data_IF_827170837078
#
_entry.id   IF_827170837078
#
_cell.length_a   1.000
_cell.length_b   1.000
_cell.length_c   1.000
_cell.angle_alpha   90.00
_cell.angle_beta   90.00
_cell.angle_gamma   90.00
#
_symmetry.space_group_name_H-M   'P 1'
#
loop_
_entity.id
_entity.type
_entity.pdbx_description
1 polymer ?
#
# COMPACT_ATOMS: atom_id res chain seq x y z
N UNK A 1 -1.00 -6.89 -31.74
CA UNK A 1 -0.66 -6.65 -30.43
C UNK A 1 -0.26 -5.26 -29.53
N UNK A 2 -0.72 -5.43 -28.60
CA UNK A 2 -0.60 -3.62 -28.31
C UNK A 2 0.25 -4.18 -26.49
N UNK A 3 1.43 -3.68 -26.10
CA UNK A 3 1.57 -3.63 -24.48
C UNK A 3 0.75 -3.01 -23.88
N UNK A 4 0.37 -3.58 -22.43
CA UNK A 4 -0.84 -3.26 -21.73
C UNK A 4 -0.17 -2.61 -20.35
N UNK A 5 -0.87 -1.45 -19.90
CA UNK A 5 -0.69 -1.25 -18.68
C UNK A 5 -2.39 -1.06 -18.42
N UNK A 6 -2.91 -1.72 -16.87
CA UNK A 6 -4.27 -1.71 -16.42
C UNK A 6 -4.41 -0.98 -15.03
N UNK A 7 -5.62 -0.40 -15.44
CA UNK A 7 -6.04 0.49 -13.77
C UNK A 7 -6.34 -1.09 -13.34
N UNK A 8 -6.25 -0.75 -11.78
CA UNK A 8 -6.91 -1.49 -10.73
C UNK A 8 -8.16 -0.99 -10.09
N UNK A 9 -8.77 -2.12 -10.00
CA UNK A 9 -8.33 -3.56 -9.66
C UNK A 9 -8.57 -4.15 -10.72
N UNK A 10 -7.50 -5.42 -11.13
CA UNK A 10 -7.51 -5.89 -12.26
C UNK A 10 -8.54 -6.77 -12.76
N UNK A 11 -9.31 -7.30 -12.21
CA UNK A 11 -10.47 -8.69 -12.27
C UNK A 11 -10.57 -8.56 -11.34
N UNK A 12 -12.03 -9.23 -11.24
CA UNK A 12 -12.67 -10.12 -10.35
C UNK A 12 -12.47 -10.98 -9.79
N UNK A 13 -11.96 -12.02 -10.77
CA UNK A 13 -11.23 -13.36 -10.33
C UNK A 13 -9.98 -14.01 -10.75
N UNK A 14 -9.80 -14.82 -9.84
CA UNK A 14 -8.11 -15.78 -10.33
C UNK A 14 -8.06 -15.84 -11.70
N UNK A 15 -8.96 -16.41 -12.41
CA UNK A 15 -9.05 -17.28 -13.12
C UNK A 15 -9.20 -16.16 -14.29
N UNK A 16 -9.49 -15.16 -14.47
CA UNK A 16 -9.46 -13.98 -15.42
C UNK A 16 -7.79 -13.54 -15.43
N UNK A 17 -7.74 -13.75 -13.99
CA UNK A 17 -6.30 -13.07 -14.28
C UNK A 17 -5.39 -13.79 -14.19
N UNK A 18 -5.42 -14.74 -14.39
CA UNK A 18 -4.55 -16.00 -15.16
C UNK A 18 -4.19 -16.16 -16.69
N UNK A 19 -5.64 -16.22 -17.00
CA UNK A 19 -6.26 -15.59 -18.58
C UNK A 19 -5.41 -14.73 -19.11
N UNK A 20 -5.29 -13.00 -18.70
CA UNK A 20 -4.90 -12.01 -19.48
C UNK A 20 -2.96 -12.47 -19.17
N UNK A 21 -2.64 -12.55 -17.58
CA UNK A 21 -0.99 -12.87 -17.82
C UNK A 21 -0.91 -13.74 -18.97
N UNK A 22 -1.80 -15.32 -19.02
CA UNK A 22 -1.27 -16.36 -20.35
C UNK A 22 -1.51 -15.55 -21.48
N UNK A 23 -2.32 -14.89 -22.25
CA UNK A 23 -2.39 -14.28 -22.96
C UNK A 23 -1.26 -13.27 -23.70
N UNK A 24 -1.26 -12.61 -22.34
CA UNK A 24 0.26 -12.09 -22.31
C UNK A 24 1.53 -12.49 -23.25
N UNK A 25 2.14 -13.60 -21.82
CA UNK A 25 2.92 -14.11 -22.53
C UNK A 25 2.71 -15.31 -23.78
N UNK A 26 1.88 -15.93 -24.30
CA UNK A 26 1.78 -16.30 -25.57
C UNK A 26 1.94 -15.13 -26.70
N UNK A 27 1.23 -14.06 -26.85
CA UNK A 27 1.42 -13.12 -27.63
C UNK A 27 2.98 -12.27 -27.59
N UNK A 28 3.82 -12.21 -26.26
CA UNK A 28 5.29 -11.80 -25.77
C UNK A 28 4.81 -10.34 -25.99
N UNK A 29 3.77 -9.87 -24.99
CA UNK A 29 3.36 -8.38 -24.75
C UNK A 29 3.79 -8.23 -23.54
N UNK A 30 4.22 -6.99 -23.40
CA UNK A 30 4.15 -6.59 -21.86
C UNK A 30 2.61 -6.76 -21.42
N UNK A 31 1.91 -6.79 -19.71
CA UNK A 31 1.08 -6.79 -19.27
C UNK A 31 1.38 -6.51 -17.58
N UNK A 32 1.13 -5.09 -17.41
CA UNK A 32 1.22 -4.74 -15.92
C UNK A 32 -0.37 -3.91 -15.56
N UNK A 33 -0.08 -4.43 -14.18
CA UNK A 33 -1.54 -3.78 -13.25
C UNK A 33 -0.68 -2.25 -12.80
N UNK A 34 -1.82 -1.42 -12.78
CA UNK A 34 -1.08 0.46 -12.49
C UNK A 34 -1.04 -0.13 -10.97
N UNK A 35 -0.18 -0.24 -9.88
CA UNK A 35 -0.15 -0.56 -8.50
C UNK A 35 0.96 0.29 -8.21
N UNK A 36 0.60 1.69 -8.32
CA UNK A 36 0.97 3.08 -8.27
C UNK A 36 1.61 3.28 -6.43
N UNK A 37 0.97 2.78 -5.94
CA UNK A 37 0.80 2.98 -4.59
C UNK A 37 2.33 2.17 -3.31
N UNK A 38 2.91 1.38 -5.04
CA UNK A 38 4.41 0.92 -4.44
C UNK A 38 5.44 1.96 -4.45
N UNK A 39 4.95 3.13 -4.76
CA UNK A 39 5.55 4.78 -4.66
C UNK A 39 4.74 5.41 -4.08
N UNK A 40 4.29 5.29 -3.28
CA UNK A 40 3.95 6.01 -2.15
C UNK A 40 4.74 6.22 -1.22
N UNK A 41 5.50 7.83 -0.80
CA UNK A 41 6.37 7.99 0.17
C UNK A 41 6.25 7.63 1.33
N UNK A 42 5.11 6.80 2.22
CA UNK A 42 4.73 6.46 3.44
C UNK A 42 5.36 4.70 3.46
N UNK A 43 4.81 3.96 1.98
CA UNK A 43 5.63 2.87 1.96
C UNK A 43 7.12 2.54 1.80
N UNK A 44 7.48 3.65 0.53
CA UNK A 44 9.15 3.42 1.01
C UNK A 44 10.01 3.44 1.98
N UNK A 45 9.25 4.83 3.06
CA UNK A 45 9.85 5.43 4.25
C UNK A 45 9.88 4.00 5.07
N UNK A 46 8.64 3.06 5.19
CA UNK A 46 8.81 1.93 5.48
C UNK A 46 9.34 1.20 5.36
N UNK A 47 9.79 0.63 3.83
CA UNK A 47 10.30 -0.46 3.16
C UNK A 47 11.89 0.08 3.67
N UNK A 48 12.47 1.41 3.48
CA UNK A 48 13.28 1.91 4.11
C UNK A 48 13.88 1.65 5.83
N UNK A 49 12.74 1.86 6.47
CA UNK A 49 13.49 1.99 7.68
C UNK A 49 13.31 0.03 7.87
N UNK A 50 12.45 -0.87 7.47
CA UNK A 50 12.59 -2.51 7.22
C UNK A 50 14.10 -2.60 7.25
N UNK A 51 14.45 -2.19 5.99
CA UNK A 51 16.30 -2.04 5.08
C UNK A 51 16.63 -2.28 6.73
N UNK A 52 16.82 -1.17 7.31
CA UNK A 52 17.71 -0.54 7.96
C UNK A 52 18.43 -1.63 9.15
N UNK A 53 17.04 -2.57 9.60
CA UNK A 53 17.27 -3.15 10.30
C UNK A 53 17.10 -3.12 11.72
N UNK A 54 16.56 -1.84 12.22
CA UNK A 54 16.62 -1.46 13.78
C UNK A 54 15.41 -1.77 14.10
N UNK A 55 14.60 -2.43 13.41
CA UNK A 55 13.85 -2.74 14.14
C UNK A 55 13.98 -4.51 14.90
N UNK A 56 15.05 -5.23 13.98
CA UNK A 56 15.10 -6.34 14.46
C UNK A 56 14.40 -7.65 13.30
N UNK A 57 13.39 -8.72 13.88
CA UNK A 57 12.85 -9.77 13.21
C UNK A 57 11.70 -8.85 13.29
N UNK A 58 10.90 -8.84 12.26
CA UNK A 58 9.14 -8.16 11.85
C UNK A 58 8.31 -9.12 12.93
N UNK A 59 7.54 -8.91 13.90
CA UNK A 59 6.89 -9.50 14.73
C UNK A 59 5.18 -9.28 14.08
N UNK A 60 4.57 -7.84 13.67
CA UNK A 60 3.58 -7.42 13.24
C UNK A 60 3.88 -6.17 12.35
N UNK A 61 2.89 -6.02 11.64
CA UNK A 61 2.74 -4.74 10.78
C UNK A 61 1.57 -4.45 10.50
N UNK A 62 1.07 -3.36 10.45
CA UNK A 62 -0.41 -2.81 10.70
C UNK A 62 -0.01 -1.83 9.55
N UNK A 63 -1.07 -1.62 8.33
CA UNK A 63 -0.91 -0.33 7.78
C UNK A 63 -2.85 -0.57 7.30
N UNK A 64 -2.90 0.93 7.25
CA UNK A 64 -4.40 1.42 7.46
C UNK A 64 -4.99 2.25 6.33
N UNK A 65 -5.95 2.54 5.55
CA UNK A 65 -6.67 3.45 4.77
C UNK A 65 -7.88 4.22 5.00
N UNK A 66 -7.77 4.57 6.20
CA UNK A 66 -8.65 5.72 6.95
C UNK A 66 -9.68 6.34 6.07
N UNK A 67 -10.94 6.59 6.10
CA UNK A 67 -11.24 8.31 5.87
C UNK A 67 -12.63 8.31 6.50
N UNK A 68 -13.70 9.34 6.60
CA UNK A 68 -14.28 9.84 7.41
C UNK A 68 -15.72 10.25 6.00
N UNK A 69 -15.97 9.65 5.37
CA UNK A 69 -17.33 9.71 4.44
C UNK A 69 -18.46 9.02 5.15
N UNK A 70 -19.15 10.12 5.88
CA UNK A 70 -20.55 8.78 6.47
C UNK A 70 -21.68 8.86 6.08
N UNK A 71 -21.76 9.97 5.00
CA UNK A 71 -22.49 10.51 4.36
C UNK A 71 -22.88 9.64 2.55
N UNK A 72 -21.65 9.23 2.34
CA UNK A 72 -20.99 8.99 0.66
C UNK A 72 -21.94 7.19 0.32
N UNK A 73 -22.89 7.51 -0.44
CA UNK A 73 -23.20 6.28 -0.98
C UNK A 73 -22.21 5.68 -1.75
N UNK A 74 -23.01 4.20 -2.18
CA UNK A 74 -22.38 3.32 -3.30
C UNK A 74 -22.29 3.98 -4.44
N UNK A 75 -21.49 4.16 -5.41
CA UNK A 75 -21.34 4.29 -6.77
C UNK A 75 -22.13 3.24 -7.50
N UNK A 76 -22.37 1.93 -7.11
CA UNK A 76 -22.67 1.03 -7.72
C UNK A 76 -21.45 0.41 -8.45
N UNK A 77 -21.53 -1.15 -9.30
CA UNK A 77 -20.62 -1.73 -10.35
C UNK A 77 -19.86 -2.80 -9.08
N UNK A 78 -19.52 -3.67 -10.24
CA UNK A 78 -18.41 -4.44 -9.96
C UNK A 78 -17.75 -4.48 -9.01
N UNK A 79 -16.63 -3.50 -8.89
CA UNK A 79 -15.53 -3.02 -7.84
C UNK A 79 -15.90 -1.60 -7.12
N UNK A 80 -16.95 -1.93 -6.87
CA UNK A 80 -17.23 -0.65 -5.77
C UNK A 80 -16.98 -1.15 -4.12
N UNK A 81 -17.01 -0.67 -3.08
CA UNK A 81 -16.61 -0.88 -1.95
C UNK A 81 -15.09 -0.49 -1.41
N UNK A 82 -14.90 -0.53 -0.23
CA UNK A 82 -13.29 0.11 0.43
C UNK A 82 -12.60 -1.29 0.20
N UNK A 83 -12.91 -2.81 -0.07
CA UNK A 83 -12.35 -3.55 -0.46
C UNK A 83 -11.37 -3.63 -1.63
N UNK A 84 -12.15 -3.32 -2.77
CA UNK A 84 -11.26 -2.91 -3.80
C UNK A 84 -11.45 -1.62 -4.37
N UNK A 85 -11.36 -0.76 -3.50
CA UNK A 85 -10.82 0.52 -3.80
C UNK A 85 -9.91 0.32 -2.95
N UNK A 86 -9.74 0.41 -1.72
CA UNK A 86 -8.22 0.36 -1.28
C UNK A 86 -7.75 -0.66 -0.88
N UNK A 87 -8.30 -1.74 -0.67
CA UNK A 87 -7.66 -3.28 0.00
C UNK A 87 -6.39 -3.91 -0.89
N UNK A 88 -7.17 -3.51 -2.43
CA UNK A 88 -6.06 -3.89 -3.29
C UNK A 88 -4.89 -3.43 -3.42
N UNK A 89 -4.32 -2.12 -2.80
CA UNK A 89 -3.36 -1.75 -2.77
C UNK A 89 -2.56 -1.70 -1.61
N UNK A 90 -3.79 -1.92 -0.35
CA UNK A 90 -3.03 -2.28 0.91
C UNK A 90 -1.90 -3.90 0.91
N UNK A 91 -3.06 -4.69 0.33
CA UNK A 91 -2.53 -6.52 -0.10
C UNK A 91 -1.40 -6.10 -1.52
N UNK A 92 -1.32 -5.82 -2.22
CA UNK A 92 -0.33 -5.35 -2.90
C UNK A 92 1.04 -5.14 -1.98
N UNK A 93 0.86 -4.30 -1.67
CA UNK A 93 2.20 -3.31 -0.67
C UNK A 93 3.13 -4.42 0.08
N UNK A 94 2.06 -5.24 1.34
CA UNK A 94 2.52 -6.69 1.84
C UNK A 94 2.87 -7.74 0.96
N UNK A 95 2.12 -8.15 -0.07
CA UNK A 95 3.02 -9.25 -1.34
C UNK A 95 4.09 -8.89 -1.76
N UNK A 96 4.25 -7.48 -1.89
CA UNK A 96 5.17 -7.04 -2.17
C UNK A 96 6.68 -6.97 -1.59
N UNK A 97 6.49 -6.72 -0.13
CA UNK A 97 7.48 -6.84 0.68
C UNK A 97 7.43 -8.57 1.28
N UNK A 98 6.52 -9.26 1.65
CA UNK A 98 6.74 -10.39 1.79
C UNK A 98 6.36 -11.67 1.09
N UNK A 99 6.04 -11.26 0.18
CA UNK A 99 5.56 -12.49 -0.84
C UNK A 99 3.96 -13.11 -0.57
N UNK A 100 3.34 -14.19 -0.75
CA UNK A 100 2.52 -14.48 -0.59
C UNK A 100 1.79 -15.21 0.84
N UNK A 101 1.22 -14.85 1.30
CA UNK A 101 0.67 -15.45 3.32
C UNK A 101 0.66 -17.01 3.11
N UNK A 102 0.91 -17.72 4.13
CA UNK A 102 0.70 -18.82 4.66
C UNK A 102 -1.03 -19.45 4.49
N UNK A 103 -1.78 -17.87 4.98
CA UNK A 103 -3.20 -17.97 5.67
C UNK A 103 -3.55 -16.61 5.51
N UNK A 104 -4.54 -16.49 5.31
CA UNK A 104 -5.76 -15.52 5.37
C UNK A 104 -7.26 -15.20 5.99
N UNK A 105 -7.33 -14.59 7.06
CA UNK A 105 -8.23 -14.46 8.07
C UNK A 105 -9.17 -12.64 7.59
N UNK A 106 -10.04 -12.46 7.72
CA UNK A 106 -10.79 -11.76 7.24
C UNK A 106 -12.16 -10.97 7.63
N UNK A 107 -12.31 -9.68 8.13
CA UNK A 107 -13.77 -9.20 8.69
C UNK A 107 -14.01 -8.15 7.08
N UNK A 108 -15.05 -8.12 6.23
CA UNK A 108 -14.87 -7.19 5.26
C UNK A 108 -16.79 -7.06 5.43
N UNK A 109 -16.91 -5.85 5.43
CA UNK A 109 -18.82 -5.90 6.16
C UNK A 109 -19.04 -4.54 5.57
N UNK A 110 -20.17 -3.84 5.20
CA UNK A 110 -21.20 -2.69 5.30
C UNK A 110 -21.64 -2.23 6.99
N UNK A 111 -21.18 -1.55 7.26
CA UNK A 111 -21.16 -1.13 8.55
C UNK A 111 -22.09 0.48 8.68
N UNK A 112 -22.34 1.27 7.74
CA UNK A 112 -23.18 2.46 7.40
C UNK A 112 -25.02 2.42 6.47
N UNK A 113 -24.59 0.70 5.90
CA UNK A 113 -26.04 0.33 5.46
C UNK A 113 -25.58 -1.14 5.15
N UNK A 114 -26.85 -1.70 6.04
CA UNK A 114 -25.62 -3.82 5.49
C UNK A 114 -26.24 -4.05 4.42
N UNK A 115 -27.23 -3.48 3.18
CA UNK A 115 -27.60 -3.56 2.03
C UNK A 115 -27.15 -2.94 1.09
N UNK A 116 -26.00 -2.19 1.61
CA UNK A 116 -24.92 -1.76 0.27
C UNK A 116 -23.27 -2.69 0.60
N UNK A 117 -22.51 -1.90 -0.89
CA UNK A 117 -21.07 -2.37 0.09
C UNK A 117 -20.36 -2.41 0.72
N UNK A 118 -19.60 -3.03 0.98
CA UNK A 118 -18.35 -2.82 2.01
C UNK A 118 -17.79 -1.59 2.29
N UNK A 119 -17.67 -1.32 3.47
CA UNK A 119 -17.02 -0.03 3.74
C UNK A 119 -16.23 -0.45 5.27
N UNK A 120 -15.79 -1.08 5.46
CA UNK A 120 -14.65 -1.64 6.04
C UNK A 120 -14.77 -2.93 6.25
N UNK A 121 -12.95 -2.76 6.12
CA UNK A 121 -12.25 -4.47 5.78
C UNK A 121 -11.30 -4.58 7.28
N UNK A 122 -11.00 -5.41 7.66
CA UNK A 122 -10.00 -6.22 8.26
C UNK A 122 -9.11 -7.23 7.94
N UNK A 123 -7.78 -7.57 7.31
CA UNK A 123 -7.48 -8.77 6.64
C UNK A 123 -6.39 -9.20 6.90
N UNK A 124 -6.00 -9.73 7.65
CA UNK A 124 -5.19 -10.47 8.32
C UNK A 124 -4.00 -11.33 7.25
N UNK A 125 -3.29 -11.18 6.71
CA UNK A 125 -2.13 -11.75 6.15
C UNK A 125 -0.93 -12.67 7.18
N UNK A 126 -1.08 -14.05 7.40
CA UNK A 126 -0.37 -14.81 7.97
C UNK A 126 0.70 -15.90 7.63
N UNK A 127 1.62 -15.08 8.10
CA UNK A 127 3.45 -15.09 7.55
C UNK A 127 4.01 -15.67 8.66
N UNK A 128 5.36 -17.50 8.13
CA UNK A 128 5.53 -18.31 9.96
C UNK A 128 5.41 -17.18 10.75
N UNK A 129 6.12 -15.84 10.97
CA UNK A 129 7.13 -15.48 11.99
C UNK A 129 6.24 -13.91 11.72
N UNK A 130 5.48 -13.40 11.13
CA UNK A 130 4.79 -12.11 10.64
C UNK A 130 3.56 -11.91 10.43
N UNK A 131 2.62 -11.81 11.18
CA UNK A 131 1.01 -10.55 10.62
C UNK A 131 1.07 -9.99 10.82
N UNK A 132 0.79 -9.55 8.81
CA UNK A 132 0.45 -8.41 8.30
C UNK A 132 -0.85 -7.93 8.04
N UNK A 133 -1.03 -6.89 8.77
CA UNK A 133 -2.44 -6.65 8.69
C UNK A 133 -3.06 -5.02 7.87
N UNK A 134 -4.18 -5.49 7.42
CA UNK A 134 -4.58 -4.58 6.20
C UNK A 134 -5.76 -4.11 6.40
N UNK A 135 -6.45 -2.26 6.86
CA UNK A 135 -7.85 -2.72 7.33
C UNK A 135 -7.58 -0.95 6.57
N UNK A 136 -9.04 -0.86 6.71
CA UNK A 136 -9.93 0.51 6.06
C UNK A 136 -11.24 0.70 6.97
N UNK A 137 -11.54 1.59 7.18
CA UNK A 137 -13.09 2.18 7.10
C UNK A 137 -13.32 3.46 6.87
N UNK A 138 -14.18 3.55 6.14
CA UNK A 138 -14.96 4.87 5.92
C UNK A 138 -15.70 5.93 6.99
N UNK A 139 -15.40 5.11 8.45
CA UNK A 139 -16.37 5.86 9.44
C UNK A 139 -15.26 6.69 10.54
N UNK A 140 -14.61 6.83 10.28
CA UNK A 140 -13.19 6.97 11.12
C UNK A 140 -12.77 8.74 11.58
N UNK A 141 -13.81 8.81 12.41
CA UNK A 141 -13.70 10.40 13.01
C UNK A 141 -12.51 10.95 13.11
N UNK A 142 -11.61 9.78 13.87
CA UNK A 142 -9.98 9.62 14.17
C UNK A 142 -9.08 8.67 13.53
N UNK A 143 -8.53 8.67 12.70
CA UNK A 143 -7.79 7.82 11.85
C UNK A 143 -6.46 7.01 12.19
N UNK A 144 -6.32 5.31 12.62
CA UNK A 144 -5.75 4.34 12.81
C UNK A 144 -4.30 5.37 12.03
N UNK A 145 -3.27 5.46 13.05
CA UNK A 145 -1.24 5.35 12.24
C UNK A 145 -2.00 4.75 10.91
N UNK A 146 -0.96 5.30 10.09
CA UNK A 146 -1.32 4.64 8.32
C UNK A 146 -0.39 4.02 8.39
N UNK A 147 0.62 3.06 9.11
CA UNK A 147 1.45 2.75 9.48
C UNK A 147 1.86 2.07 11.04
N UNK A 148 1.78 1.05 11.74
CA UNK A 148 2.35 0.63 13.39
C UNK A 148 3.45 -0.99 12.41
N UNK A 149 4.08 -0.75 12.95
CA UNK A 149 5.40 -1.92 12.51
C UNK A 149 6.52 -2.15 13.74
N UNK A 150 6.09 -3.42 14.26
CA UNK A 150 6.82 -3.94 15.19
C UNK A 150 8.07 -4.80 15.05
N UNK A 151 8.69 -4.96 15.66
CA UNK A 151 9.91 -5.95 15.36
C UNK A 151 10.44 -6.22 16.95
N UNK A 152 11.28 -7.04 16.96
CA UNK A 152 11.62 -7.51 18.17
C UNK A 152 12.84 -6.35 18.65
N UNK A 153 13.35 -5.47 18.22
CA UNK A 153 13.83 -4.19 19.12
C UNK A 153 13.36 -3.26 19.22
N UNK A 154 12.18 -3.07 18.18
CA UNK A 154 12.05 -1.60 17.85
C UNK A 154 10.75 -1.18 17.51
N UNK A 155 10.00 -0.03 17.24
CA UNK A 155 8.54 0.17 16.50
C UNK A 155 8.86 1.25 15.82
N UNK A 156 7.91 1.56 14.79
CA UNK A 156 7.90 2.56 13.69
C UNK A 156 6.54 2.84 13.74
N UNK A 157 6.15 3.99 13.78
CA UNK A 157 4.88 4.51 13.77
C UNK A 157 5.27 5.74 12.68
N UNK A 158 3.69 5.97 11.95
CA UNK A 158 3.65 6.88 10.71
C UNK A 158 2.05 7.24 10.89
N UNK A 159 1.49 8.54 11.00
CA UNK A 159 0.00 8.90 10.95
C UNK A 159 -0.47 9.29 9.96
N UNK A 160 0.19 9.95 8.94
CA UNK A 160 -0.10 10.59 8.26
C UNK A 160 0.06 9.64 6.64
N UNK A 161 -1.01 9.85 5.70
CA UNK A 161 -0.75 9.49 4.32
C UNK A 161 0.06 9.74 3.48
N UNK A 162 0.19 9.54 2.46
CA UNK A 162 1.42 10.08 1.06
C UNK A 162 0.55 11.24 0.66
N UNK A 163 1.57 12.31 0.38
CA UNK A 163 0.89 13.63 -0.12
C UNK A 163 0.61 13.63 -1.75
N UNK A 164 0.58 12.53 -2.49
CA UNK A 164 1.03 12.91 -4.10
C UNK A 164 -0.35 13.40 -4.57
N UNK A 165 -1.34 12.47 -4.10
CA UNK A 165 -2.76 12.85 -4.13
C UNK A 165 -3.02 14.17 -4.32
N UNK A 166 -2.54 14.90 -2.92
CA UNK A 166 -3.28 16.31 -2.59
C UNK A 166 -2.33 16.81 -3.97
N UNK A 167 -0.67 17.02 -3.69
CA UNK A 167 -0.44 18.02 -4.48
C UNK A 167 -1.01 17.73 -6.36
N UNK A 168 -1.25 16.66 -6.42
CA UNK A 168 -1.75 16.42 -7.65
C UNK A 168 -3.31 17.57 -7.98
N UNK A 169 -4.21 17.36 -6.63
CA UNK A 169 -5.45 18.06 -6.80
C UNK A 169 -5.22 19.78 -7.03
N UNK A 170 -4.19 20.05 -6.75
CA UNK A 170 -3.60 21.45 -6.64
C UNK A 170 -2.68 21.53 -7.74
N UNK A 171 -2.77 20.51 -8.29
CA UNK A 171 -1.98 20.78 -9.98
C UNK A 171 0.11 20.91 -9.99
N UNK A 172 -0.02 20.61 -8.77
CA UNK A 172 1.51 19.61 -9.14
C UNK A 172 1.80 18.61 -9.56
N UNK A 173 2.98 17.87 -10.65
CA UNK A 173 3.38 17.20 -10.56
C UNK A 173 4.46 16.01 -10.31
N UNK A 174 4.43 14.66 -10.59
CA UNK A 174 6.16 14.15 -10.37
C UNK A 174 6.94 14.74 -10.99
N UNK A 175 8.32 15.58 -10.48
CA UNK A 175 9.23 16.35 -10.83
C UNK A 175 9.47 17.51 -10.36
N UNK A 176 8.06 18.47 -10.15
CA UNK A 176 7.87 19.46 -9.32
C UNK A 176 8.61 19.50 -8.05
N UNK A 177 9.48 20.77 -7.92
CA UNK A 177 10.19 20.70 -6.57
C UNK A 177 9.07 20.70 -5.48
N UNK A 178 9.20 19.64 -4.49
CA UNK A 178 8.10 19.63 -2.89
C UNK A 178 7.68 18.63 -3.57
N UNK A 179 7.23 17.92 -5.03
CA UNK A 179 6.19 16.95 -5.09
C UNK A 179 5.98 15.74 -4.00
N UNK A 180 4.71 15.02 -3.73
CA UNK A 180 5.13 13.53 -2.47
C UNK A 180 5.70 14.07 -1.61
N UNK A 181 6.52 15.11 -1.09
CA UNK A 181 6.88 15.55 0.38
C UNK A 181 6.37 15.52 1.09
N UNK A 182 6.33 14.61 2.39
CA UNK A 182 5.94 15.07 3.91
C UNK A 182 6.65 16.23 4.56
N UNK A 183 5.85 17.11 5.25
CA UNK A 183 6.86 18.31 6.02
C UNK A 183 7.27 17.54 7.33
N UNK A 184 8.17 18.28 8.10
CA UNK A 184 8.88 17.50 8.90
C UNK A 184 8.25 17.16 10.31
N UNK A 185 6.80 17.59 10.63
CA UNK A 185 5.91 17.40 11.51
C UNK A 185 5.08 16.20 10.93
N UNK A 186 5.17 15.89 9.79
CA UNK A 186 4.45 14.01 9.59
C UNK A 186 5.08 13.26 8.80
N UNK A 187 6.70 13.35 9.50
CA UNK A 187 7.66 12.11 9.94
C UNK A 187 7.49 11.25 10.79
N UNK A 188 7.53 10.25 10.32
CA UNK A 188 7.73 8.76 11.01
C UNK A 188 8.37 8.16 12.42
N UNK A 189 7.98 8.10 13.51
CA UNK A 189 8.81 7.92 14.45
C UNK A 189 9.16 6.54 14.60
N UNK A 190 10.68 6.34 14.80
CA UNK A 190 11.06 5.25 14.71
C UNK A 190 11.88 5.18 16.64
N UNK A 191 11.32 4.16 17.36
CA UNK A 191 11.82 3.69 18.54
C UNK A 191 11.95 2.66 18.45
N UNK A 192 13.45 2.26 19.13
CA UNK A 192 14.43 1.02 18.73
C UNK A 192 15.22 0.88 20.22
N UNK A 193 15.77 -0.33 20.44
CA UNK A 193 16.83 -0.34 21.79
C UNK A 193 18.28 -0.41 21.11
N UNK A 194 19.37 0.07 21.10
CA UNK A 194 20.54 -0.13 20.83
C UNK A 194 21.82 -1.40 21.33
N UNK A 195 22.54 -1.58 20.94
CA UNK A 195 23.01 -2.72 21.23
C UNK A 195 23.22 -2.76 23.00
N UNK A 196 23.80 -1.53 23.54
CA UNK A 196 23.82 -1.17 24.73
C UNK A 196 22.70 -1.00 25.99
N UNK A 197 21.46 -1.56 25.33
CA UNK A 197 20.39 -1.58 26.25
C UNK A 197 19.11 0.05 26.02
N UNK A 198 20.35 1.05 25.35
CA UNK A 198 19.50 2.35 25.54
C UNK A 198 18.64 2.56 24.44
N UNK A 199 17.27 3.25 25.01
CA UNK A 199 16.50 3.69 23.93
C UNK A 199 16.25 4.53 23.37
N UNK A 200 16.48 4.61 22.09
CA UNK A 200 16.49 5.42 21.33
C UNK A 200 15.23 6.03 20.22
N UNK A 201 15.15 7.22 20.01
CA UNK A 201 13.90 7.53 19.40
C UNK A 201 14.29 8.75 17.99
N UNK A 202 14.25 8.30 17.10
CA UNK A 202 14.90 9.22 15.69
C UNK A 202 13.13 9.41 14.74
N UNK A 203 13.15 10.32 14.24
CA UNK A 203 12.42 11.49 13.08
C UNK A 203 12.53 11.02 11.97
N UNK A 204 11.96 9.70 11.11
CA UNK A 204 12.54 9.07 9.79
C UNK A 204 11.65 10.53 8.99
N UNK A 205 13.15 11.06 8.17
CA UNK A 205 12.44 11.73 6.77
C UNK A 205 11.57 10.85 6.04
N UNK A 206 10.58 11.60 5.25
CA UNK A 206 10.01 10.58 4.70
C UNK A 206 10.88 10.28 3.39
N UNK A 207 10.61 9.51 3.01
CA UNK A 207 10.98 9.03 1.69
C UNK A 207 9.84 10.00 0.40
N UNK A 208 10.20 10.83 -0.55
CA UNK A 208 9.67 11.35 -1.74
C UNK A 208 8.81 10.01 -2.04
N UNK A 209 7.66 10.30 -2.18
CA UNK A 209 7.10 9.17 -3.43
C UNK A 209 7.07 9.77 -4.86
N UNK A 210 6.96 8.95 -5.79
CA UNK A 210 6.95 9.40 -7.14
C UNK A 210 5.87 8.64 -7.98
N UNK A 211 4.51 8.46 -8.23
CA UNK A 211 3.69 7.48 -9.30
C UNK A 211 4.49 7.75 -10.73
N UNK A 212 5.44 8.50 -11.18
CA UNK A 212 5.78 8.50 -12.59
C UNK A 212 6.33 7.49 -12.39
N UNK A 213 7.54 6.55 -11.48
CA UNK A 213 8.02 5.86 -11.70
C UNK A 213 7.06 4.06 -11.81
N UNK A 214 6.18 4.34 -11.79
CA UNK A 214 4.72 2.97 -12.59
C UNK A 214 5.79 3.07 -14.07
N UNK A 215 5.15 4.59 -14.82
CA UNK A 215 5.48 4.18 -16.03
C UNK A 215 7.19 4.14 -16.26
N UNK A 216 8.11 4.67 -15.63
CA UNK A 216 10.10 3.92 -15.96
C UNK A 216 9.89 2.44 -15.47
N UNK A 217 9.03 2.14 -14.73
CA UNK A 217 9.27 0.47 -14.68
C UNK A 217 8.36 -0.17 -16.09
N UNK A 218 7.29 0.28 -16.19
CA UNK A 218 7.12 -0.56 -17.30
C UNK A 218 7.94 0.10 -18.85
N UNK A 219 8.37 1.04 -18.78
CA UNK A 219 9.37 1.30 -19.78
C UNK A 219 10.72 0.62 -19.91
N UNK A 220 11.39 0.70 -18.93
CA UNK A 220 12.38 -0.61 -18.22
C UNK A 220 12.11 -2.27 -18.93
N UNK A 221 10.94 -2.59 -18.27
CA UNK A 221 10.18 -4.05 -18.92
C UNK A 221 9.90 -3.96 -20.45
N UNK A 222 9.81 -2.95 -20.97
CA UNK A 222 9.28 -2.72 -22.43
C UNK A 222 10.48 -2.97 -23.41
N UNK A 223 11.50 -2.38 -22.99
CA UNK A 223 12.73 -1.85 -23.89
C UNK A 223 13.75 -2.63 -23.12
N UNK A 224 14.04 -3.01 -22.20
CA UNK A 224 15.19 -3.86 -21.64
C UNK A 224 15.06 -4.84 -20.73
N UNK A 225 13.83 -5.61 -21.37
CA UNK A 225 13.80 -7.05 -20.80
C UNK A 225 13.45 -7.54 -19.54
N UNK A 226 13.59 -5.97 -18.65
CA UNK A 226 13.66 -6.51 -17.15
C UNK A 226 12.04 -7.41 -16.79
N UNK A 227 12.25 -8.06 -15.99
CA UNK A 227 11.27 -9.22 -15.60
C UNK A 227 9.90 -8.62 -15.77
N UNK A 228 8.98 -9.67 -16.65
CA UNK A 228 7.62 -8.86 -17.20
C UNK A 228 6.95 -9.36 -16.12
#
# INVERSE_FOLDING_TARGET
GKNVLCDKPLVETLEQAKELVDIAKEKNLFFMPFQNRRFDSDFLTVKKVIEQGYLGDLVDITVNMDHFRPNDASQGGNFDGAWYGHGVHLVDQMVSLFGAPKEVQYDIRATRDYDSVDDYFSVNLLYPNLRATVAATEVAALPHPKWLVYGTRGTFIKMDVDQQENDLKVGMFPGDEGFGQDSPADFGQLTYFNQNGDRIVKHIPTVAGDYGRVYDSAYESIINGADK
#
